data_IF_817937545808
#
_entry.id   IF_817937545808
#
_cell.length_a   1.000
_cell.length_b   1.000
_cell.length_c   1.000
_cell.angle_alpha   90.00
_cell.angle_beta   90.00
_cell.angle_gamma   90.00
#
_symmetry.space_group_name_H-M   'P 1'
#
loop_
_entity.id
_entity.type
_entity.pdbx_description
1 polymer ?
#
# COMPACT_ATOMS: atom_id res chain seq x y z
N UNK A 1 -9.24 23.22 -21.25
CA UNK A 1 -8.33 22.20 -21.11
C UNK A 1 -8.00 22.65 -19.43
N UNK A 2 -8.33 22.38 -18.41
CA UNK A 2 -8.01 22.36 -17.16
C UNK A 2 -6.59 21.43 -16.85
N UNK A 3 -5.87 21.82 -15.77
CA UNK A 3 -4.52 21.58 -15.49
C UNK A 3 -4.74 19.71 -14.65
N UNK A 4 -3.56 18.81 -14.89
CA UNK A 4 -3.94 18.06 -14.22
C UNK A 4 -4.01 17.96 -12.65
N UNK A 5 -3.49 18.83 -12.13
CA UNK A 5 -3.99 19.04 -11.07
C UNK A 5 -4.67 19.18 -10.05
N UNK A 6 -5.42 20.28 -11.11
CA UNK A 6 -7.03 20.77 -10.83
C UNK A 6 -7.97 20.00 -11.37
N UNK A 7 -7.71 19.07 -12.18
CA UNK A 7 -8.88 17.53 -12.66
C UNK A 7 -8.91 16.98 -11.24
N UNK A 8 -7.15 16.38 -10.95
CA UNK A 8 -7.44 15.27 -9.34
C UNK A 8 -8.67 16.08 -8.60
N UNK A 9 -7.91 17.36 -8.49
CA UNK A 9 -8.35 18.24 -6.82
C UNK A 9 -10.25 17.84 -7.01
N UNK A 10 -10.65 18.22 -8.48
CA UNK A 10 -12.37 18.38 -8.67
C UNK A 10 -12.63 16.82 -8.37
N UNK A 11 -12.14 15.82 -8.96
CA UNK A 11 -12.50 14.22 -9.26
C UNK A 11 -12.28 14.05 -7.66
N UNK A 12 -11.33 14.39 -6.86
CA UNK A 12 -11.02 13.94 -5.26
C UNK A 12 -12.13 14.89 -4.15
N UNK A 13 -12.56 15.86 -4.49
CA UNK A 13 -13.51 16.70 -3.30
C UNK A 13 -14.23 16.10 -3.15
N UNK A 14 -15.62 15.54 -3.93
CA UNK A 14 -16.83 14.82 -3.83
C UNK A 14 -16.65 13.51 -3.25
N UNK A 15 -15.24 12.98 -2.85
CA UNK A 15 -15.23 11.65 -2.29
C UNK A 15 -14.76 11.73 -0.83
N UNK A 16 -15.84 10.76 -0.57
CA UNK A 16 -15.39 10.61 1.27
C UNK A 16 -15.34 8.98 0.96
N UNK A 17 -14.39 8.59 2.38
CA UNK A 17 -14.23 7.26 2.92
C UNK A 17 -15.35 6.44 2.97
N UNK A 18 -15.14 4.87 2.41
CA UNK A 18 -16.63 4.14 2.79
C UNK A 18 -16.65 3.93 4.01
N UNK A 19 -18.07 3.94 4.49
CA UNK A 19 -18.26 3.03 5.99
C UNK A 19 -17.52 2.09 6.25
N UNK A 20 -17.18 1.81 7.41
CA UNK A 20 -16.30 0.92 8.16
C UNK A 20 -16.89 -0.59 7.90
N UNK A 21 -16.38 -1.35 8.26
CA UNK A 21 -16.76 -2.73 8.48
C UNK A 21 -16.01 -3.75 9.20
N UNK A 22 -16.43 -4.94 10.16
CA UNK A 22 -15.31 -5.40 10.95
C UNK A 22 -15.43 -6.39 10.14
N UNK A 23 -13.63 -6.70 10.47
CA UNK A 23 -12.92 -8.10 9.72
C UNK A 23 -12.19 -8.44 10.73
N UNK A 24 -11.75 -10.11 10.39
CA UNK A 24 -10.54 -10.72 11.35
C UNK A 24 -9.48 -10.08 11.01
N UNK A 25 -8.28 -9.87 12.26
CA UNK A 25 -7.32 -9.76 11.47
C UNK A 25 -6.36 -10.32 10.83
N UNK A 26 -6.83 -11.65 10.54
CA UNK A 26 -6.03 -12.39 9.64
C UNK A 26 -6.51 -12.35 7.99
N UNK A 27 -7.57 -11.15 7.71
CA UNK A 27 -8.25 -10.43 6.24
C UNK A 27 -8.06 -9.14 6.86
N UNK A 28 -7.16 -9.07 7.05
CA UNK A 28 -6.44 -7.27 7.30
C UNK A 28 -4.98 -6.83 6.29
N UNK A 29 -4.33 -7.85 5.71
CA UNK A 29 -3.79 -7.55 4.82
C UNK A 29 -3.99 -6.62 3.49
N UNK A 30 -3.58 -5.30 3.16
CA UNK A 30 -3.48 -4.52 2.38
C UNK A 30 -5.26 -3.78 2.80
N UNK A 31 -5.95 -4.02 3.64
CA UNK A 31 -6.96 -3.36 4.29
C UNK A 31 -6.57 -2.05 5.05
N UNK A 32 -7.67 -0.97 5.08
CA UNK A 32 -7.24 0.43 5.28
C UNK A 32 -8.13 0.74 6.82
N UNK A 33 -7.41 1.02 8.30
CA UNK A 33 -8.26 1.18 9.35
C UNK A 33 -9.09 2.45 9.23
N UNK A 34 -10.05 2.10 9.84
CA UNK A 34 -11.34 3.16 9.95
C UNK A 34 -10.91 4.19 10.96
N UNK A 35 -10.39 3.20 12.39
CA UNK A 35 -10.38 3.79 13.67
C UNK A 35 -8.71 3.29 14.25
N UNK A 36 -8.08 4.44 14.99
CA UNK A 36 -7.09 4.27 15.99
C UNK A 36 -7.12 3.01 16.33
N UNK A 37 -6.15 2.40 16.57
CA UNK A 37 -5.54 0.92 17.13
C UNK A 37 -5.00 0.71 18.37
N UNK A 38 -5.49 0.87 19.65
CA UNK A 38 -4.70 1.05 20.97
C UNK A 38 -4.08 -0.70 21.43
N UNK A 39 -3.22 -1.00 21.76
CA UNK A 39 -2.97 -1.96 22.51
C UNK A 39 -3.86 -3.00 23.51
N UNK A 40 -4.40 -3.85 23.35
CA UNK A 40 -5.40 -4.71 24.71
C UNK A 40 -4.19 -5.11 25.72
N UNK A 41 -3.18 -5.11 25.85
CA UNK A 41 -2.18 -5.47 27.07
C UNK A 41 -0.51 -4.85 26.53
N UNK A 42 0.09 -5.46 28.08
CA UNK A 42 1.31 -5.14 27.62
C UNK A 42 2.38 -5.94 27.31
N UNK A 43 3.35 -5.57 26.57
CA UNK A 43 4.38 -6.29 25.76
C UNK A 43 5.72 -6.23 26.25
N UNK A 44 6.25 -7.06 26.63
CA UNK A 44 6.37 -7.93 27.33
C UNK A 44 4.98 -7.82 28.74
N UNK A 45 4.20 -8.54 29.47
CA UNK A 45 3.44 -8.00 30.66
C UNK A 45 3.91 -8.05 31.62
N UNK A 46 5.15 -8.23 31.64
CA UNK A 46 6.21 -8.61 33.14
C UNK A 46 7.49 -8.02 32.57
N UNK A 47 8.71 -8.06 33.50
CA UNK A 47 9.76 -8.39 33.09
C UNK A 47 10.70 -9.71 33.08
N UNK A 48 10.97 -10.04 31.34
CA UNK A 48 11.45 -11.56 30.96
C UNK A 48 13.29 -11.71 30.84
N UNK A 49 13.75 -12.77 30.89
CA UNK A 49 14.69 -12.85 30.33
C UNK A 49 14.91 -12.90 29.08
N UNK A 50 16.04 -12.02 28.79
CA UNK A 50 16.06 -11.95 27.32
C UNK A 50 16.90 -13.15 26.95
N UNK A 51 17.50 -14.08 27.30
CA UNK A 51 18.99 -14.59 27.07
C UNK A 51 18.38 -16.09 28.38
N UNK A 52 19.08 -17.61 27.71
CA UNK A 52 19.23 -18.47 28.42
C UNK A 52 20.57 -18.11 29.53
N UNK A 53 19.73 -18.88 30.56
CA UNK A 53 21.33 -18.22 31.71
C UNK A 53 20.89 -18.53 33.35
N UNK A 54 20.86 -17.60 34.21
CA UNK A 54 20.57 -17.46 35.52
C UNK A 54 20.22 -16.58 35.81
N UNK A 55 18.84 -16.51 36.36
CA UNK A 55 18.51 -14.85 37.07
C UNK A 55 19.46 -14.65 38.66
N UNK A 56 19.91 -13.88 39.10
CA UNK A 56 21.07 -13.84 40.02
C UNK A 56 20.16 -11.88 40.80
N UNK A 57 20.64 -12.05 42.08
CA UNK A 57 20.42 -10.48 42.61
C UNK A 57 22.11 -9.71 41.86
N UNK A 58 22.15 -8.91 41.20
CA UNK A 58 23.32 -8.22 40.94
C UNK A 58 24.34 -7.82 42.56
N UNK A 59 24.63 -7.84 43.26
CA UNK A 59 24.69 -7.94 44.66
C UNK A 59 25.69 -9.03 44.90
N UNK A 60 25.10 -10.58 44.38
CA UNK A 60 25.98 -11.31 44.59
C UNK A 60 26.75 -11.42 43.89
N UNK A 61 27.23 -11.15 43.18
CA UNK A 61 28.13 -10.44 41.69
C UNK A 61 29.13 -9.67 41.86
N UNK A 62 29.13 -9.23 43.44
CA UNK A 62 30.26 -8.24 43.48
C UNK A 62 31.89 -9.16 43.84
N UNK A 63 31.54 -9.91 43.92
CA UNK A 63 33.25 -10.99 43.98
C UNK A 63 32.72 -12.00 42.72
N UNK A 64 33.61 -12.22 41.73
CA UNK A 64 33.66 -13.32 40.51
C UNK A 64 34.75 -14.18 40.89
N UNK A 65 35.05 -15.21 41.07
CA UNK A 65 34.34 -16.14 40.73
C UNK A 65 33.12 -16.34 42.27
N UNK A 66 31.86 -16.80 41.31
CA UNK A 66 30.41 -17.11 43.00
C UNK A 66 30.26 -18.20 42.76
N UNK A 67 30.08 -18.79 43.56
CA UNK A 67 29.32 -19.99 43.34
C UNK A 67 27.79 -19.69 44.39
N UNK A 68 26.37 -20.21 43.35
CA UNK A 68 25.55 -19.74 43.65
C UNK A 68 24.46 -21.41 44.00
N UNK A 69 23.24 -21.52 44.65
CA UNK A 69 22.38 -22.53 44.64
C UNK A 69 21.45 -22.39 43.81
N UNK A 70 21.38 -23.53 43.08
CA UNK A 70 19.90 -23.37 42.23
C UNK A 70 18.89 -23.35 42.92
N UNK A 71 17.93 -22.89 43.32
CA UNK A 71 16.66 -22.98 43.73
C UNK A 71 15.32 -23.56 42.81
N UNK A 72 15.54 -23.08 41.36
CA UNK A 72 14.25 -23.05 40.65
C UNK A 72 15.34 -23.41 39.47
N UNK A 73 14.12 -23.76 38.67
CA UNK A 73 14.62 -23.49 36.96
C UNK A 73 13.29 -23.05 36.61
N UNK A 74 12.99 -22.47 35.51
CA UNK A 74 11.82 -21.44 34.83
C UNK A 74 12.13 -21.33 33.79
N UNK A 75 11.11 -22.27 33.25
CA UNK A 75 10.98 -22.31 31.48
C UNK A 75 10.04 -21.56 30.99
N UNK A 76 10.22 -20.86 29.62
CA UNK A 76 8.94 -20.24 28.96
C UNK A 76 8.11 -20.70 29.39
N UNK A 77 6.78 -19.21 29.34
CA UNK A 77 6.04 -19.78 29.38
C UNK A 77 5.58 -20.27 31.23
N UNK A 78 6.25 -20.88 31.88
CA UNK A 78 6.23 -20.73 33.24
C UNK A 78 6.57 -19.93 34.17
N UNK A 79 5.93 -19.74 35.66
CA UNK A 79 6.57 -18.65 36.78
C UNK A 79 7.01 -19.56 37.76
N UNK A 80 7.69 -18.89 38.69
CA UNK A 80 8.50 -19.44 39.61
C UNK A 80 7.49 -18.70 40.70
N UNK A 81 6.87 -18.88 41.66
CA UNK A 81 6.05 -18.77 42.77
C UNK A 81 6.92 -18.24 44.05
N UNK A 82 8.30 -18.83 43.91
CA UNK A 82 9.18 -18.47 45.57
C UNK A 82 9.86 -17.46 45.01
N UNK A 83 10.62 -16.74 45.80
CA UNK A 83 11.75 -16.02 46.02
C UNK A 83 13.34 -16.36 46.09
N UNK A 84 13.83 -16.01 45.40
CA UNK A 84 15.47 -15.96 44.60
C UNK A 84 16.43 -15.08 46.31
N UNK A 85 16.77 -15.68 47.23
CA UNK A 85 17.56 -15.03 48.17
C UNK A 85 18.86 -14.52 47.71
N UNK A 86 19.90 -13.98 48.84
CA UNK A 86 21.27 -14.42 48.52
C UNK A 86 22.05 -14.86 48.62
N UNK A 87 22.80 -15.03 47.91
CA UNK A 87 23.51 -16.59 47.44
C UNK A 87 22.77 -17.98 46.62
N UNK A 88 21.62 -17.21 45.87
CA UNK A 88 20.83 -18.12 45.37
C UNK A 88 20.57 -17.88 43.68
N UNK A 89 20.49 -18.57 42.91
CA UNK A 89 20.21 -18.11 41.50
C UNK A 89 19.47 -19.01 41.27
N UNK A 90 18.22 -18.75 40.13
CA UNK A 90 17.06 -19.91 39.64
C UNK A 90 17.70 -20.27 38.03
N UNK A 91 17.87 -21.37 37.59
CA UNK A 91 17.73 -21.31 36.13
C UNK A 91 16.86 -20.73 35.30
N UNK A 92 17.05 -20.14 33.91
CA UNK A 92 16.05 -19.15 33.43
C UNK A 92 16.36 -19.57 32.02
N UNK A 93 15.29 -19.19 30.86
CA UNK A 93 15.12 -19.91 29.62
C UNK A 93 14.71 -18.53 29.31
N UNK A 94 15.34 -17.90 27.56
CA UNK A 94 14.38 -16.64 27.19
C UNK A 94 13.11 -16.32 27.05
N UNK A 95 12.49 -15.86 27.30
CA UNK A 95 11.21 -15.53 27.73
C UNK A 95 10.64 -15.87 28.48
N UNK A 96 10.98 -16.46 29.44
CA UNK A 96 10.70 -16.70 30.83
C UNK A 96 10.57 -15.51 31.73
N UNK A 97 9.49 -15.33 32.37
CA UNK A 97 9.17 -14.23 33.68
C UNK A 97 10.47 -14.51 34.56
N UNK A 98 11.12 -12.99 34.89
CA UNK A 98 11.93 -13.25 36.38
C UNK A 98 11.56 -13.15 37.73
N UNK A 99 12.20 -13.76 37.99
CA UNK A 99 11.89 -14.70 39.60
C UNK A 99 11.92 -13.46 40.47
N UNK A 100 10.98 -13.19 41.13
CA UNK A 100 11.39 -12.45 42.43
C UNK A 100 12.62 -12.67 43.61
N UNK A 101 13.05 -11.24 43.78
CA UNK A 101 14.30 -11.45 44.26
C UNK A 101 15.40 -11.21 43.74
N UNK A 102 15.44 -11.29 42.02
CA UNK A 102 16.64 -11.03 41.16
C UNK A 102 16.15 -10.06 40.05
N UNK A 103 17.23 -9.58 39.82
CA UNK A 103 17.69 -8.34 39.05
C UNK A 103 18.38 -8.32 37.74
N UNK A 104 18.93 -9.47 37.68
CA UNK A 104 20.08 -9.55 36.43
C UNK A 104 20.09 -10.88 35.97
N UNK A 105 20.89 -11.33 34.90
CA UNK A 105 20.66 -12.84 34.16
C UNK A 105 22.31 -12.67 33.88
N UNK A 106 22.39 -13.71 34.59
CA UNK A 106 24.27 -14.30 33.81
C UNK A 106 23.96 -15.25 32.60
N UNK A 107 24.43 -15.41 31.79
CA UNK A 107 24.22 -16.19 30.64
C UNK A 107 24.57 -17.25 30.75
N UNK A 108 24.43 -18.51 30.28
CA UNK A 108 24.98 -20.04 30.35
C UNK A 108 26.19 -20.06 30.24
N UNK A 109 27.01 -19.22 29.36
CA UNK A 109 28.02 -19.36 28.53
C UNK A 109 29.53 -19.02 29.39
N UNK A 110 29.11 -18.02 30.42
CA UNK A 110 29.85 -17.57 31.54
C UNK A 110 29.70 -18.17 32.42
N UNK A 111 29.19 -19.66 33.20
CA UNK A 111 28.50 -20.26 34.29
C UNK A 111 28.87 -21.84 34.05
N UNK A 112 29.19 -22.25 35.17
CA UNK A 112 29.99 -23.58 34.95
C UNK A 112 28.64 -23.98 35.81
N UNK A 113 27.83 -25.09 35.48
CA UNK A 113 26.87 -25.95 36.85
C UNK A 113 27.38 -27.38 36.89
N UNK A 114 27.24 -27.65 38.38
CA UNK A 114 28.07 -28.20 38.91
C UNK A 114 26.45 -28.86 39.96
N UNK A 115 25.61 -29.72 39.20
CA UNK A 115 24.40 -30.31 40.44
C UNK A 115 23.36 -28.99 40.51
N UNK A 116 23.22 -29.16 41.80
CA UNK A 116 22.05 -27.88 42.58
C UNK A 116 23.09 -26.71 42.40
N UNK A 117 24.38 -26.60 42.26
CA UNK A 117 25.12 -24.90 42.28
C UNK A 117 25.63 -25.01 40.67
N UNK A 118 26.14 -23.18 40.95
CA UNK A 118 26.52 -22.72 39.46
C UNK A 118 27.08 -21.76 39.94
N UNK A 119 28.68 -21.58 39.09
CA UNK A 119 29.48 -21.11 39.52
C UNK A 119 29.84 -19.92 38.31
N UNK A 120 29.75 -19.11 38.55
CA UNK A 120 29.45 -17.87 37.68
C UNK A 120 30.77 -17.36 37.72
N UNK A 121 31.64 -17.46 36.38
CA UNK A 121 32.51 -17.08 36.02
C UNK A 121 32.88 -15.49 35.47
N UNK A 122 31.99 -14.71 35.23
CA UNK A 122 32.01 -13.12 34.77
C UNK A 122 30.50 -12.74 35.42
N UNK A 123 30.73 -11.31 35.79
CA UNK A 123 30.02 -11.19 36.52
C UNK A 123 29.06 -9.83 35.34
N UNK A 124 27.78 -9.98 35.45
CA UNK A 124 27.33 -8.84 35.27
C UNK A 124 26.51 -7.73 35.65
N UNK A 125 26.00 -6.17 35.32
CA UNK A 125 25.87 -5.24 35.91
C UNK A 125 24.27 -5.73 36.06
N UNK A 126 23.51 -4.90 36.79
CA UNK A 126 22.02 -5.17 37.49
C UNK A 126 21.41 -4.24 36.41
N UNK A 127 20.21 -5.47 36.14
CA UNK A 127 19.23 -4.81 35.28
C UNK A 127 20.01 -5.74 33.20
N UNK A 128 21.06 -6.72 33.84
CA UNK A 128 21.77 -7.36 32.18
C UNK A 128 20.90 -7.90 31.90
N UNK A 129 20.76 -8.57 30.58
CA UNK A 129 19.62 -9.60 29.62
C UNK A 129 18.35 -9.00 30.32
N UNK A 130 17.86 -8.09 31.01
CA UNK A 130 16.57 -7.87 31.77
C UNK A 130 15.55 -7.31 30.79
N UNK A 131 14.71 -8.12 30.20
CA UNK A 131 13.42 -7.07 29.53
C UNK A 131 12.82 -6.76 29.95
N UNK A 132 12.32 -5.14 30.33
CA UNK A 132 11.44 -4.66 31.21
C UNK A 132 9.96 -4.88 30.93
N UNK A 133 8.65 -5.25 31.70
CA UNK A 133 7.88 -4.85 31.38
C UNK A 133 7.51 -3.52 30.45
N UNK A 134 6.52 -3.61 29.22
CA UNK A 134 6.60 -2.77 28.34
C UNK A 134 7.46 -2.55 27.39
N UNK A 135 8.69 -3.26 27.74
CA UNK A 135 9.45 -2.79 26.37
C UNK A 135 9.25 -2.46 25.33
N UNK A 136 8.65 -3.09 24.60
CA UNK A 136 7.86 -3.21 23.22
C UNK A 136 6.59 -1.96 23.50
N UNK A 137 5.60 -2.28 24.21
CA UNK A 137 4.56 -0.91 23.88
C UNK A 137 3.96 -1.38 25.81
N UNK A 138 2.84 -0.92 25.61
CA UNK A 138 1.94 -0.90 26.79
C UNK A 138 0.89 -0.95 26.39
N UNK A 139 -0.22 -1.43 27.44
CA UNK A 139 -1.81 -1.57 27.51
C UNK A 139 -2.22 0.06 27.19
N UNK A 140 -3.37 0.23 26.26
CA UNK A 140 -4.10 1.65 26.04
C UNK A 140 -2.96 2.06 25.24
N UNK A 141 -1.69 2.16 24.72
CA UNK A 141 -0.67 2.83 23.93
C UNK A 141 -1.49 2.61 22.44
N UNK A 142 -1.75 3.55 21.81
CA UNK A 142 -2.27 3.74 20.23
C UNK A 142 -1.25 3.43 18.76
N UNK A 143 -0.92 2.55 18.98
CA UNK A 143 0.00 1.85 17.80
C UNK A 143 -0.09 2.17 16.52
N UNK A 144 -1.43 1.74 16.23
CA UNK A 144 -1.94 2.03 14.63
C UNK A 144 -2.90 3.03 14.41
N UNK A 145 -2.36 4.22 13.37
CA UNK A 145 -3.73 5.28 13.50
C UNK A 145 -4.62 4.59 12.41
N UNK A 146 -5.92 5.92 12.35
CA UNK A 146 -6.78 5.37 11.38
C UNK A 146 -6.67 6.05 9.77
N UNK A 147 -7.27 5.75 8.43
CA UNK A 147 -6.08 5.60 7.49
C UNK A 147 -4.67 4.78 6.89
N UNK A 148 -4.29 4.51 7.60
CA UNK A 148 -3.61 3.48 7.10
C UNK A 148 -3.60 2.07 6.48
N UNK A 149 -2.76 1.92 5.27
CA UNK A 149 -3.03 0.13 4.96
C UNK A 149 -2.16 -0.51 5.33
N UNK A 150 -2.43 -1.30 6.25
CA UNK A 150 -2.08 -2.66 6.53
C UNK A 150 -1.10 -3.25 6.01
N UNK A 151 0.11 -3.38 6.49
CA UNK A 151 1.08 -4.73 6.34
C UNK A 151 1.37 -5.45 6.60
N UNK A 152 2.14 -6.86 6.71
CA UNK A 152 2.28 -7.69 7.39
C UNK A 152 2.94 -7.29 8.30
N UNK A 153 3.15 -6.25 8.83
CA UNK A 153 4.40 -6.13 10.07
C UNK A 153 2.93 -5.48 10.91
N UNK A 154 2.11 -4.78 10.05
CA UNK A 154 1.15 -4.04 11.42
C UNK A 154 0.27 -5.31 11.70
N UNK A 155 -0.31 -6.47 10.65
CA UNK A 155 -0.56 -8.06 11.26
C UNK A 155 0.12 -8.30 12.36
N UNK A 156 1.25 -8.24 12.33
CA UNK A 156 1.92 -8.99 13.25
C UNK A 156 1.94 -8.26 14.95
N UNK A 157 2.13 -6.54 14.80
CA UNK A 157 1.24 -6.04 15.54
C UNK A 157 0.59 -6.28 16.25
N UNK A 158 -0.68 -6.29 15.31
CA UNK A 158 -1.91 -6.30 15.75
C UNK A 158 -2.36 -7.68 16.43
N UNK A 159 -1.46 -9.02 16.43
CA UNK A 159 -1.83 -9.98 16.72
C UNK A 159 -0.82 -9.84 18.06
N UNK A 160 0.10 -9.47 18.47
CA UNK A 160 1.10 -9.05 19.17
C UNK A 160 0.09 -7.96 20.54
N UNK A 161 -0.57 -7.05 20.08
CA UNK A 161 -1.20 -6.03 20.93
C UNK A 161 -2.79 -7.13 21.15
N UNK A 162 -2.84 -8.51 20.81
CA UNK A 162 -3.98 -9.11 21.17
C UNK A 162 -5.79 -8.23 20.53
N UNK A 163 -5.40 -8.02 19.45
CA UNK A 163 -6.47 -7.26 18.10
C UNK A 163 -6.69 -8.61 17.11
N UNK A 164 -8.02 -9.25 18.05
CA UNK A 164 -8.59 -10.17 17.11
C UNK A 164 -9.28 -9.51 16.11
N UNK A 165 -10.13 -8.28 15.67
CA UNK A 165 -10.87 -8.12 15.16
C UNK A 165 -10.75 -6.52 15.11
N UNK A 166 -10.50 -6.32 13.70
CA UNK A 166 -10.43 -4.37 13.36
C UNK A 166 -12.03 -4.09 12.95
N UNK A 167 -11.79 -2.21 12.84
CA UNK A 167 -12.53 -2.01 12.00
C UNK A 167 -11.67 -0.98 10.53
N UNK A 168 -12.25 -1.40 9.56
CA UNK A 168 -11.55 -0.85 8.23
C UNK A 168 -12.37 -0.13 7.62
N UNK A 169 -12.03 0.48 6.63
CA UNK A 169 -13.09 0.89 5.77
C UNK A 169 -13.27 -0.35 4.69
N UNK A 170 -14.43 -0.07 4.35
CA UNK A 170 -15.30 -1.40 2.66
C UNK A 170 -14.36 -1.10 1.88
N UNK A 171 -13.91 -1.91 0.85
CA UNK A 171 -13.34 -1.94 0.01
C UNK A 171 -14.48 -1.01 -1.55
N UNK A 172 -13.45 -0.17 -1.85
CA UNK A 172 -14.24 0.51 -3.19
C UNK A 172 -14.92 -0.80 -3.97
N UNK A 173 -16.18 -0.63 -4.61
CA UNK A 173 -16.66 -1.30 -5.73
C UNK A 173 -16.52 -0.37 -6.91
N UNK A 174 -16.08 -1.03 -8.25
CA UNK A 174 -15.69 -0.33 -9.41
C UNK A 174 -16.13 -0.99 -10.43
N UNK A 175 -17.02 -0.42 -10.98
CA UNK A 175 -18.30 -0.64 -12.41
C UNK A 175 -16.93 -0.59 -13.62
N UNK A 176 -16.46 -1.44 -14.26
CA UNK A 176 -15.88 -1.28 -15.54
C UNK A 176 -16.85 -1.26 -17.05
N UNK A 177 -16.78 -0.57 -17.35
CA UNK A 177 -17.48 -0.32 -18.72
C UNK A 177 -16.70 0.18 -19.60
N UNK A 178 -16.87 -0.88 -20.97
CA UNK A 178 -15.77 -1.23 -22.29
C UNK A 178 -17.40 -0.29 -23.57
N UNK A 179 -16.89 0.26 -24.07
CA UNK A 179 -17.65 0.94 -25.40
C UNK A 179 -16.79 0.21 -26.65
N UNK A 180 -17.56 0.35 -27.29
CA UNK A 180 -17.47 0.17 -29.14
C UNK A 180 -17.37 -0.96 -29.70
N UNK A 181 -18.05 -1.15 -30.95
CA UNK A 181 -19.40 -2.46 -31.78
C UNK A 181 -17.40 -3.31 -32.63
N UNK A 182 -16.20 -2.21 -32.48
CA UNK A 182 -14.67 -2.91 -32.61
C UNK A 182 -14.14 -3.69 -31.51
N UNK A 183 -14.74 -3.78 -30.31
CA UNK A 183 -14.21 -4.18 -29.45
C UNK A 183 -14.80 -5.84 -28.97
N UNK A 184 -14.14 -6.78 -28.74
CA UNK A 184 -14.29 -8.30 -28.60
C UNK A 184 -13.70 -8.60 -27.31
N UNK A 185 -13.82 -9.70 -27.28
CA UNK A 185 -13.21 -10.40 -25.64
C UNK A 185 -12.15 -11.08 -26.05
N UNK A 186 -10.86 -11.36 -25.48
CA UNK A 186 -9.66 -12.39 -25.62
C UNK A 186 -10.89 -13.93 -25.52
N UNK A 187 -10.15 -14.44 -26.94
CA UNK A 187 -10.37 -15.96 -27.03
C UNK A 187 -12.02 -16.15 -28.06
N UNK A 188 -12.31 -14.67 -28.22
CA UNK A 188 -13.56 -14.60 -28.81
C UNK A 188 -13.40 -14.71 -30.66
N UNK A 189 -13.89 -15.54 -31.78
CA UNK A 189 -13.56 -14.77 -32.89
C UNK A 189 -13.42 -13.20 -33.27
N UNK A 190 -12.20 -13.02 -34.06
CA UNK A 190 -12.15 -11.83 -34.32
C UNK A 190 -12.39 -11.38 -36.09
N UNK A 191 -13.33 -10.42 -36.37
CA UNK A 191 -13.34 -9.92 -37.41
C UNK A 191 -13.01 -9.14 -37.99
N UNK A 192 -12.36 -8.90 -39.26
CA UNK A 192 -11.55 -7.99 -40.24
C UNK A 192 -11.56 -6.54 -39.53
N UNK A 193 -12.57 -6.25 -38.72
CA UNK A 193 -12.47 -4.54 -38.27
C UNK A 193 -12.62 -4.47 -36.75
N UNK A 194 -12.22 -6.00 -35.97
CA UNK A 194 -12.02 -6.14 -34.74
C UNK A 194 -10.89 -5.97 -34.16
N UNK A 195 -10.91 -5.61 -32.89
CA UNK A 195 -9.89 -5.40 -31.91
C UNK A 195 -9.70 -6.00 -30.59
N UNK A 196 -9.46 -6.66 -30.04
CA UNK A 196 -9.20 -7.49 -28.74
C UNK A 196 -9.39 -6.90 -27.69
N UNK A 197 -10.10 -6.47 -26.72
CA UNK A 197 -10.49 -5.95 -25.75
C UNK A 197 -8.87 -6.03 -24.51
N UNK A 198 -8.09 -5.17 -24.54
CA UNK A 198 -7.32 -4.98 -23.15
C UNK A 198 -7.68 -4.12 -22.19
N UNK A 199 -8.33 -2.76 -22.15
CA UNK A 199 -8.52 -1.96 -21.13
C UNK A 199 -9.58 -2.83 -20.09
N UNK A 200 -10.87 -3.27 -20.48
CA UNK A 200 -11.46 -3.42 -19.41
C UNK A 200 -10.79 -4.58 -18.16
N UNK A 201 -9.75 -5.39 -19.15
CA UNK A 201 -8.86 -6.29 -17.92
C UNK A 201 -7.84 -5.59 -17.40
N UNK A 202 -7.27 -4.87 -17.89
CA UNK A 202 -6.57 -4.41 -17.27
C UNK A 202 -6.76 -3.36 -16.27
N UNK A 203 -7.84 -2.52 -16.84
CA UNK A 203 -8.47 -1.79 -15.69
C UNK A 203 -9.00 -2.38 -13.96
N UNK A 204 -9.53 -3.70 -14.58
CA UNK A 204 -9.80 -4.51 -13.35
C UNK A 204 -8.64 -5.20 -12.86
N UNK A 205 -7.83 -5.68 -13.03
CA UNK A 205 -6.55 -5.65 -12.84
C UNK A 205 -6.13 -4.27 -11.84
N UNK A 206 -5.66 -3.43 -12.69
CA UNK A 206 -5.20 -2.19 -11.74
C UNK A 206 -6.49 -1.85 -10.39
N UNK A 207 -7.54 -2.12 -11.25
CA UNK A 207 -8.79 -1.73 -9.62
C UNK A 207 -8.43 -2.70 -8.30
N UNK A 208 -8.15 -4.11 -8.73
CA UNK A 208 -7.63 -5.40 -7.67
C UNK A 208 -6.56 -4.57 -7.12
N UNK A 209 -5.51 -4.65 -7.91
CA UNK A 209 -4.14 -4.21 -6.94
C UNK A 209 -4.02 -2.96 -6.22
N UNK A 210 -4.90 -1.73 -6.53
CA UNK A 210 -5.05 -0.83 -5.97
C UNK A 210 -6.29 -1.16 -4.89
N UNK A 211 -6.61 -2.64 -3.97
CA UNK A 211 -7.43 -2.74 -3.16
C UNK A 211 -8.85 -2.54 -3.19
N UNK A 212 -9.22 -2.12 -4.68
CA UNK A 212 -10.69 -2.33 -4.79
C UNK A 212 -11.50 -3.54 -5.73
N UNK A 213 -12.69 -3.62 -5.58
CA UNK A 213 -13.40 -4.74 -6.22
C UNK A 213 -13.54 -4.51 -7.35
N UNK A 214 -13.19 -5.11 -9.26
CA UNK A 214 -13.80 -4.78 -9.84
C UNK A 214 -15.03 -5.32 -10.17
N UNK A 215 -16.13 -4.70 -10.54
CA UNK A 215 -17.47 -5.34 -11.00
C UNK A 215 -17.29 -4.99 -12.51
N UNK A 216 -17.25 -5.90 -13.62
CA UNK A 216 -17.65 -6.05 -14.63
C UNK A 216 -18.69 -5.53 -15.18
N UNK A 217 -19.11 -4.11 -16.36
CA UNK A 217 -20.63 -4.40 -17.06
C UNK A 217 -20.40 -4.82 -18.40
N UNK A 218 -19.39 -5.60 -18.73
CA UNK A 218 -19.65 -6.14 -20.14
C UNK A 218 -18.50 -5.21 -21.15
N UNK A 219 -19.02 -4.96 -22.23
CA UNK A 219 -18.88 -4.00 -23.51
C UNK A 219 -20.42 -3.78 -23.93
N UNK A 220 -20.53 -2.75 -24.02
CA UNK A 220 -21.84 -1.83 -24.96
C UNK A 220 -21.59 -1.76 -26.56
N UNK A 221 -22.35 -2.15 -27.33
CA UNK A 221 -22.50 -1.74 -28.76
C UNK A 221 -22.28 -0.13 -28.60
N UNK A 222 -21.83 0.34 -29.74
CA UNK A 222 -22.44 1.95 -30.07
C UNK A 222 -24.31 2.20 -29.85
N UNK A 223 -24.49 2.01 -29.33
CA UNK A 223 -25.85 1.90 -29.22
C UNK A 223 -26.46 2.74 -28.35
N UNK A 224 -27.10 4.05 -27.98
CA UNK A 224 -27.22 4.79 -26.84
C UNK A 224 -28.38 4.27 -25.95
N UNK A 225 -28.90 3.17 -26.56
CA UNK A 225 -29.94 2.56 -25.40
C UNK A 225 -29.25 1.39 -24.53
N UNK A 226 -28.79 0.95 -25.47
CA UNK A 226 -27.75 -0.81 -24.80
C UNK A 226 -26.78 0.20 -24.05
N UNK A 227 -26.05 1.03 -24.47
CA UNK A 227 -25.66 1.56 -23.42
C UNK A 227 -26.19 2.31 -22.07
N UNK A 228 -27.09 2.94 -22.26
CA UNK A 228 -27.92 3.21 -20.99
C UNK A 228 -28.25 2.18 -20.10
N UNK A 229 -28.92 0.94 -20.81
CA UNK A 229 -29.58 -0.41 -20.18
C UNK A 229 -28.32 -0.65 -19.32
N UNK A 230 -27.07 -0.56 -19.64
CA UNK A 230 -25.94 -1.55 -19.36
C UNK A 230 -24.96 -0.85 -18.44
N UNK A 231 -24.70 0.48 -18.10
CA UNK A 231 -24.65 1.54 -17.44
C UNK A 231 -25.44 1.62 -16.15
N UNK A 232 -26.84 1.22 -16.33
CA UNK A 232 -27.91 1.22 -15.17
C UNK A 232 -27.98 0.09 -14.35
N UNK A 233 -27.12 -0.91 -15.52
CA UNK A 233 -26.94 -2.48 -13.85
C UNK A 233 -25.91 -2.08 -13.79
N UNK A 234 -25.12 -0.82 -13.39
CA UNK A 234 -24.20 -1.24 -12.33
C UNK A 234 -24.44 -0.21 -11.14
N UNK A 235 -25.56 -0.61 -10.88
CA UNK A 235 -26.23 -0.06 -9.71
C UNK A 235 -25.37 -0.58 -8.62
N UNK A 236 -24.94 0.72 -7.40
CA UNK A 236 -24.45 0.00 -6.24
C UNK A 236 -22.47 -0.08 -6.47
N UNK A 237 -22.07 0.25 -7.36
CA UNK A 237 -20.77 0.76 -7.53
C UNK A 237 -20.55 2.14 -7.00
N UNK A 238 -19.13 2.11 -6.34
CA UNK A 238 -19.15 3.58 -5.69
C UNK A 238 -17.71 4.33 -7.19
N UNK A 239 -17.61 3.49 -8.03
CA UNK A 239 -17.22 4.42 -8.74
C UNK A 239 -17.45 3.95 -10.08
N UNK A 240 -17.96 4.48 -11.00
CA UNK A 240 -18.44 4.22 -12.70
C UNK A 240 -16.94 4.52 -13.12
N UNK A 241 -16.39 3.72 -14.08
CA UNK A 241 -15.21 3.67 -15.12
C UNK A 241 -15.58 3.27 -16.61
N UNK A 242 -16.00 3.99 -17.27
CA UNK A 242 -15.81 4.22 -18.77
C UNK A 242 -14.77 4.09 -19.72
N UNK A 243 -14.52 3.33 -20.12
CA UNK A 243 -13.42 3.43 -21.40
C UNK A 243 -13.64 3.17 -23.03
N UNK A 244 -13.43 3.65 -23.92
CA UNK A 244 -13.86 3.97 -24.90
C UNK A 244 -14.88 4.87 -25.19
N UNK A 245 -15.36 5.43 -26.71
CA UNK A 245 -16.74 6.36 -26.60
C UNK A 245 -16.54 7.42 -25.86
N UNK A 246 -15.31 8.16 -25.46
CA UNK A 246 -14.59 9.64 -25.18
C UNK A 246 -13.70 9.94 -26.15
N UNK A 247 -14.16 10.49 -26.84
CA UNK A 247 -13.57 11.54 -28.34
C UNK A 247 -13.62 12.90 -27.98
N UNK A 248 -12.55 13.36 -28.72
CA UNK A 248 -12.74 15.12 -28.95
C UNK A 248 -13.26 14.85 -30.04
N UNK A 249 -14.09 14.40 -30.68
CA UNK A 249 -15.29 15.13 -31.92
C UNK A 249 -16.40 14.99 -31.71
N UNK A 250 -17.62 15.20 -32.63
CA UNK A 250 -18.70 15.56 -32.25
C UNK A 250 -19.41 14.44 -31.62
N UNK A 251 -19.35 13.33 -31.83
CA UNK A 251 -19.72 12.31 -31.40
C UNK A 251 -19.30 11.40 -30.29
N UNK A 252 -19.95 12.12 -29.00
CA UNK A 252 -19.15 11.48 -27.49
C UNK A 252 -20.37 10.56 -27.49
N UNK A 253 -20.42 9.53 -28.04
CA UNK A 253 -22.04 8.44 -27.96
C UNK A 253 -22.18 8.48 -26.02
N UNK A 254 -21.05 8.20 -25.29
CA UNK A 254 -21.30 8.58 -23.64
C UNK A 254 -21.68 9.06 -23.00
N UNK A 255 -21.44 10.25 -23.26
CA UNK A 255 -21.91 11.53 -22.98
C UNK A 255 -23.66 11.84 -23.72
N UNK A 256 -23.19 11.83 -24.54
CA UNK A 256 -24.57 11.79 -24.86
C UNK A 256 -25.91 11.05 -25.07
N UNK A 257 -25.47 9.90 -24.62
CA UNK A 257 -26.63 8.54 -24.15
C UNK A 257 -26.60 8.94 -22.96
N UNK A 258 -25.58 8.82 -21.75
CA UNK A 258 -25.95 8.79 -20.13
C UNK A 258 -27.00 10.19 -20.20
N UNK A 259 -26.42 11.40 -20.63
CA UNK A 259 -27.38 12.57 -20.16
C UNK A 259 -28.60 12.48 -20.15
N UNK A 260 -29.02 11.97 -20.85
CA UNK A 260 -30.40 11.81 -20.80
C UNK A 260 -31.48 11.03 -20.00
N UNK A 261 -30.31 9.79 -18.89
CA UNK A 261 -30.51 9.25 -17.94
C UNK A 261 -29.71 9.62 -16.91
N UNK A 262 -29.30 10.93 -16.73
CA UNK A 262 -29.14 11.10 -15.44
C UNK A 262 -27.50 12.02 -15.26
N UNK A 263 -26.84 11.84 -16.63
CA UNK A 263 -25.33 12.00 -16.53
C UNK A 263 -25.01 13.54 -16.24
N UNK A 264 -24.39 13.87 -15.51
CA UNK A 264 -23.72 15.09 -14.94
C UNK A 264 -22.43 15.71 -14.97
N UNK A 265 -22.25 16.31 -16.13
CA UNK A 265 -20.49 16.47 -16.84
C UNK A 265 -20.22 17.48 -15.77
N UNK A 266 -18.75 17.11 -14.78
CA UNK A 266 -18.05 18.16 -14.58
C UNK A 266 -16.92 18.55 -15.27
N UNK A 267 -15.99 17.91 -15.54
CA UNK A 267 -15.21 18.91 -16.92
C UNK A 267 -15.06 17.65 -17.96
N UNK A 268 -14.58 17.95 -18.80
CA UNK A 268 -14.06 17.26 -20.00
C UNK A 268 -12.89 17.97 -20.93
N UNK A 269 -11.72 17.07 -21.04
CA UNK A 269 -10.44 17.46 -21.32
C UNK A 269 -9.40 18.23 -20.57
N UNK A 270 -8.47 17.24 -20.44
CA UNK A 270 -7.64 17.96 -19.51
C UNK A 270 -5.85 18.12 -20.42
N UNK A 271 -5.15 18.60 -19.49
CA UNK A 271 -3.96 19.33 -20.39
C UNK A 271 -2.57 18.41 -20.02
N UNK A 272 -3.10 17.22 -20.53
CA UNK A 272 -1.87 16.35 -20.35
C UNK A 272 -1.67 15.34 -21.82
N UNK A 273 -0.16 14.56 -22.23
CA UNK A 273 -0.13 13.61 -22.84
C UNK A 273 0.53 12.14 -22.25
N UNK A 274 -0.11 10.80 -22.72
CA UNK A 274 -1.22 10.85 -22.98
C UNK A 274 -2.56 11.16 -22.35
N UNK A 275 -3.74 11.26 -22.65
CA UNK A 275 -5.06 11.13 -21.69
C UNK A 275 -5.93 12.53 -21.79
N UNK A 276 -5.38 13.15 -23.36
CA UNK A 276 -6.21 14.33 -23.16
C UNK A 276 -7.44 13.71 -22.61
N UNK A 277 -8.44 13.35 -23.63
CA UNK A 277 -10.06 12.97 -23.40
C UNK A 277 -10.26 12.35 -21.99
N UNK A 278 -10.49 12.98 -20.87
CA UNK A 278 -10.80 12.46 -19.28
C UNK A 278 -12.00 13.33 -19.29
N UNK A 279 -13.31 12.62 -18.74
CA UNK A 279 -14.83 12.97 -18.55
C UNK A 279 -14.64 12.58 -17.30
N UNK A 280 -15.02 13.41 -16.63
CA UNK A 280 -15.06 13.07 -15.04
C UNK A 280 -17.10 13.70 -14.87
N UNK A 281 -17.17 13.48 -13.89
CA UNK A 281 -19.08 13.74 -13.73
C UNK A 281 -19.71 12.66 -12.87
N UNK A 282 -21.03 12.47 -12.53
CA UNK A 282 -21.83 11.71 -12.09
C UNK A 282 -22.69 11.10 -12.85
N UNK A 283 -22.96 9.89 -12.37
CA UNK A 283 -24.11 8.87 -12.92
C UNK A 283 -25.41 8.69 -12.26
N UNK A 284 -25.89 9.00 -12.54
CA UNK A 284 -27.41 9.06 -11.05
C UNK A 284 -26.82 8.83 -9.70
N UNK A 285 -26.05 10.17 -9.34
CA UNK A 285 -25.55 10.46 -8.33
C UNK A 285 -24.13 9.67 -7.96
N UNK A 286 -23.32 8.54 -8.85
CA UNK A 286 -22.46 7.61 -8.55
C UNK A 286 -21.63 8.95 -8.99
N UNK A 287 -20.08 8.63 -8.41
CA UNK A 287 -19.03 9.28 -9.23
C UNK A 287 -18.28 8.38 -10.60
N UNK A 288 -17.57 9.08 -11.59
CA UNK A 288 -18.07 8.44 -13.41
C UNK A 288 -16.68 9.15 -13.70
N UNK A 289 -16.06 8.38 -13.94
CA UNK A 289 -14.44 8.76 -14.97
C UNK A 289 -14.67 8.23 -16.42
N UNK A 290 -15.11 8.75 -17.37
CA UNK A 290 -14.38 8.26 -18.63
C UNK A 290 -13.45 8.33 -19.39
N UNK A 291 -12.52 7.02 -19.13
CA UNK A 291 -11.04 7.03 -20.01
C UNK A 291 -11.27 6.93 -21.49
N UNK A 292 -9.49 7.61 -21.70
CA UNK A 292 -9.59 7.52 -23.62
C UNK A 292 -9.69 6.08 -23.78
N UNK A 293 -9.89 5.72 -25.23
CA UNK A 293 -10.04 3.88 -25.70
C UNK A 293 -8.32 3.59 -26.23
N UNK A 294 -7.61 4.51 -26.14
CA UNK A 294 -6.20 4.53 -26.22
C UNK A 294 -5.86 3.65 -25.07
N UNK A 295 -5.00 1.87 -24.79
CA UNK A 295 -4.55 1.03 -23.86
C UNK A 295 -3.42 1.99 -22.85
N UNK A 296 -2.51 2.66 -23.73
CA UNK A 296 -1.78 3.41 -22.67
C UNK A 296 -2.41 4.85 -22.07
N UNK A 297 -3.37 5.25 -22.88
CA UNK A 297 -3.53 6.27 -22.02
C UNK A 297 -4.75 5.83 -21.13
N UNK A 298 -5.35 5.58 -21.31
CA UNK A 298 -6.15 4.33 -20.31
C UNK A 298 -5.44 4.14 -19.03
N UNK A 299 -4.35 3.04 -19.14
CA UNK A 299 -3.79 3.02 -18.28
C UNK A 299 -2.65 3.82 -17.20
N UNK A 300 -2.70 5.30 -17.41
CA UNK A 300 -1.77 6.62 -17.16
C UNK A 300 -3.02 6.84 -16.92
N UNK A 301 -4.22 7.50 -17.47
CA UNK A 301 -4.93 7.99 -16.83
C UNK A 301 -5.70 7.03 -15.46
N UNK A 302 -5.55 6.14 -15.08
CA UNK A 302 -6.09 5.14 -14.04
C UNK A 302 -4.90 5.42 -13.05
N UNK A 303 -3.58 5.19 -13.32
CA UNK A 303 -2.51 5.64 -12.47
C UNK A 303 -3.15 6.57 -11.69
N UNK A 304 -3.13 8.00 -11.95
CA UNK A 304 -2.82 9.55 -12.29
C UNK A 304 -4.74 9.64 -11.63
N UNK A 305 -5.58 8.97 -11.79
CA UNK A 305 -6.88 9.64 -11.34
C UNK A 305 -7.71 8.69 -10.49
N UNK A 306 -7.52 7.44 -11.46
CA UNK A 306 -8.28 6.06 -10.29
C UNK A 306 -7.56 5.38 -9.28
N UNK A 307 -6.57 5.47 -9.28
CA UNK A 307 -5.82 5.52 -8.00
C UNK A 307 -5.96 6.30 -6.57
N UNK A 308 -5.81 7.54 -7.09
CA UNK A 308 -6.22 8.17 -6.09
C UNK A 308 -7.95 8.65 -5.45
N UNK A 309 -8.49 8.12 -6.56
CA UNK A 309 -9.69 7.99 -6.20
C UNK A 309 -10.01 6.87 -5.17
N UNK A 310 -9.80 5.50 -5.39
CA UNK A 310 -9.45 4.45 -4.90
C UNK A 310 -8.82 4.57 -3.84
N UNK A 311 -7.85 5.34 -3.34
CA UNK A 311 -6.91 5.35 -1.99
C UNK A 311 -8.08 6.74 -1.17
N UNK A 312 -8.57 7.50 -1.89
CA UNK A 312 -9.61 8.26 -1.07
C UNK A 312 -10.84 7.81 -0.86
N UNK A 313 -11.67 6.76 -0.97
CA UNK A 313 -12.77 5.85 -1.01
C UNK A 313 -12.15 5.12 -0.27
N UNK A 314 -11.05 4.48 0.00
CA UNK A 314 -10.52 3.31 0.95
C UNK A 314 -10.13 3.77 2.34
N UNK A 315 -10.17 5.32 2.26
CA UNK A 315 -10.36 6.25 3.64
C UNK A 315 -8.33 6.29 4.03
N UNK A 316 -7.34 6.50 2.94
CA UNK A 316 -6.38 6.81 2.60
C UNK A 316 -6.08 8.13 2.97
N UNK A 317 -5.51 8.77 4.24
CA UNK A 317 -5.32 10.04 4.11
C UNK A 317 -3.91 9.93 3.31
N UNK A 318 -3.63 11.02 2.42
CA UNK A 318 -2.72 11.17 1.53
C UNK A 318 -1.95 12.01 2.38
N UNK A 319 -0.77 11.29 2.59
CA UNK A 319 0.34 11.95 3.22
C UNK A 319 1.52 12.39 1.79
N UNK A 320 1.82 13.60 1.54
CA UNK A 320 2.60 14.32 0.35
C UNK A 320 3.32 13.26 0.46
N UNK A 321 3.34 12.47 -0.52
CA UNK A 321 4.47 11.71 -0.90
C UNK A 321 5.52 12.13 -1.64
N UNK A 322 6.83 12.35 -1.07
CA UNK A 322 8.41 12.96 -1.92
C UNK A 322 7.79 12.47 -2.79
N UNK A 323 8.06 13.39 -3.89
CA UNK A 323 7.68 13.42 -5.75
C UNK A 323 9.50 12.58 -5.81
N UNK A 324 8.62 10.95 -6.25
CA UNK A 324 10.28 10.39 -6.59
C UNK A 324 10.83 11.03 -7.85
N UNK A 325 12.62 11.24 -7.66
CA UNK A 325 13.11 11.78 -8.95
C UNK A 325 14.43 10.60 -9.23
N UNK A 326 14.52 11.06 -10.56
CA UNK A 326 15.68 10.05 -11.28
C UNK A 326 16.66 10.79 -12.09
N UNK A 327 17.83 10.21 -12.27
CA UNK A 327 18.94 11.22 -13.97
C UNK A 327 18.40 10.62 -14.79
N UNK A 328 18.42 11.94 -15.73
CA UNK A 328 17.61 11.31 -17.02
C UNK A 328 19.02 11.12 -17.82
N UNK A 329 18.87 9.88 -18.31
CA UNK A 329 19.87 9.32 -19.22
C UNK A 329 20.47 9.91 -20.82
N UNK A 330 19.36 10.72 -21.10
CA UNK A 330 19.37 10.97 -22.16
C UNK A 330 18.60 13.01 -22.38
N UNK A 331 19.05 13.60 -23.48
CA UNK A 331 18.34 14.52 -23.64
C UNK A 331 16.74 14.66 -23.97
N UNK A 332 16.02 15.59 -23.58
CA UNK A 332 14.80 15.78 -23.84
C UNK A 332 14.39 17.24 -24.09
N UNK A 333 13.64 17.26 -25.57
CA UNK A 333 13.27 18.73 -26.24
C UNK A 333 12.08 19.12 -25.34
N UNK A 334 12.10 20.37 -25.59
CA UNK A 334 11.24 21.55 -25.05
C UNK A 334 9.65 20.98 -24.92
N UNK A 335 9.17 21.02 -23.85
CA UNK A 335 7.73 20.81 -24.00
C UNK A 335 6.57 21.54 -24.60
N UNK A 336 5.75 20.95 -25.27
CA UNK A 336 4.25 21.90 -25.28
C UNK A 336 3.61 22.55 -24.27
N UNK A 337 2.25 22.56 -24.36
CA UNK A 337 1.31 22.86 -23.55
C UNK A 337 0.85 22.36 -22.52
N UNK A 338 1.18 20.94 -22.87
CA UNK A 338 0.33 19.80 -21.90
C UNK A 338 1.39 19.32 -21.06
N UNK A 339 1.29 18.82 -20.26
CA UNK A 339 1.90 18.07 -19.20
C UNK A 339 2.23 16.74 -19.65
N UNK A 340 3.41 16.48 -19.69
CA UNK A 340 3.73 14.99 -20.35
C UNK A 340 4.68 14.03 -19.52
N UNK A 341 3.61 12.65 -19.68
CA UNK A 341 4.07 11.50 -19.07
C UNK A 341 4.75 10.09 -19.47
N UNK A 342 6.16 10.85 -20.26
CA UNK A 342 6.75 10.03 -21.17
C UNK A 342 6.83 7.86 -20.35
N UNK A 343 6.92 7.24 -20.92
CA UNK A 343 6.92 5.80 -20.47
C UNK A 343 8.51 5.71 -20.83
N UNK A 344 9.56 5.34 -19.04
CA UNK A 344 10.58 4.98 -19.34
C UNK A 344 10.66 4.03 -18.99
N UNK A 345 12.08 3.29 -18.90
CA UNK A 345 12.85 2.62 -18.15
C UNK A 345 13.88 3.04 -16.77
N UNK A 346 14.02 2.81 -15.78
CA UNK A 346 15.46 2.85 -15.02
C UNK A 346 16.24 1.35 -15.53
N UNK A 347 17.51 2.02 -15.55
CA UNK A 347 18.59 1.62 -15.48
C UNK A 347 19.99 1.58 -14.44
N UNK A 348 20.70 0.92 -14.29
CA UNK A 348 21.74 1.13 -13.31
C UNK A 348 22.99 1.71 -14.08
N UNK A 349 23.44 2.90 -14.26
CA UNK A 349 24.41 3.58 -15.00
C UNK A 349 25.84 2.86 -14.36
N UNK A 350 27.23 3.00 -15.28
CA UNK A 350 28.20 2.03 -14.52
C UNK A 350 28.70 2.99 -12.92
N UNK A 351 28.34 3.57 -12.98
CA UNK A 351 28.33 4.34 -11.72
C UNK A 351 27.68 4.06 -10.13
N UNK A 352 27.01 3.04 -10.77
CA UNK A 352 25.55 2.30 -10.02
C UNK A 352 24.48 3.46 -9.53
N UNK A 353 24.81 4.25 -9.78
CA UNK A 353 23.24 5.81 -10.10
C UNK A 353 22.56 5.07 -10.76
N UNK A 354 20.63 5.17 -10.09
CA UNK A 354 19.85 5.17 -11.02
C UNK A 354 19.66 6.32 -12.10
N UNK A 355 19.12 5.67 -13.38
CA UNK A 355 19.10 6.80 -14.49
C UNK A 355 17.40 6.24 -15.05
N UNK A 356 16.82 6.96 -15.84
CA UNK A 356 15.65 7.33 -16.13
C UNK A 356 16.18 7.16 -17.73
N UNK A 357 15.16 6.42 -18.73
CA UNK A 357 15.71 6.40 -20.15
C UNK A 357 13.96 6.40 -20.82
N UNK A 358 13.39 7.93 -21.10
CA UNK A 358 12.00 7.63 -21.87
C UNK A 358 12.43 6.85 -23.05
N UNK A 359 11.51 6.07 -23.66
CA UNK A 359 11.05 5.25 -24.96
C UNK A 359 11.26 6.39 -26.00
N UNK A 360 11.82 5.60 -27.00
CA UNK A 360 11.93 6.72 -27.92
C UNK A 360 10.61 7.26 -28.77
N UNK A 361 9.72 5.99 -28.99
CA UNK A 361 8.23 6.18 -29.62
C UNK A 361 7.42 6.05 -28.49
N UNK A 362 6.98 6.93 -28.53
CA UNK A 362 5.54 7.52 -26.91
C UNK A 362 4.29 7.99 -27.80
N UNK A 363 3.74 6.57 -28.67
CA UNK A 363 2.46 6.35 -29.29
C UNK A 363 1.55 5.54 -28.04
N UNK A 364 0.34 6.35 -27.98
CA UNK A 364 -0.73 5.44 -26.88
C UNK A 364 -1.00 4.36 -27.36
N UNK A 365 -0.93 3.73 -28.34
CA UNK A 365 -1.58 2.25 -28.77
C UNK A 365 -0.80 1.51 -27.97
N UNK A 366 1.07 1.29 -27.95
CA UNK A 366 1.75 0.53 -27.71
C UNK A 366 1.55 -0.15 -26.43
N UNK A 367 0.57 -0.76 -26.05
CA UNK A 367 0.95 -1.70 -24.51
C UNK A 367 2.01 -2.44 -24.57
N UNK A 368 2.77 -2.74 -25.45
CA UNK A 368 4.10 -3.53 -25.33
C UNK A 368 5.27 -2.59 -24.85
N UNK A 369 5.22 -1.47 -24.75
CA UNK A 369 6.24 -0.26 -24.44
C UNK A 369 5.74 0.49 -22.88
N UNK A 370 4.28 0.07 -22.40
CA UNK A 370 4.18 0.47 -21.71
C UNK A 370 4.10 -1.00 -20.50
N UNK A 371 4.55 -2.35 -20.97
CA UNK A 371 4.49 -3.16 -20.18
C UNK A 371 6.22 -3.56 -19.44
N UNK A 372 7.05 -2.83 -20.74
CA UNK A 372 8.37 -2.88 -19.92
C UNK A 372 8.77 -1.89 -19.98
N UNK A 373 7.69 -0.43 -19.11
CA UNK A 373 8.24 0.67 -18.61
C UNK A 373 8.11 0.63 -16.82
N UNK A 374 9.60 0.96 -16.80
CA UNK A 374 9.48 1.02 -14.80
C UNK A 374 8.81 2.19 -14.14
N UNK A 375 8.86 3.54 -14.91
CA UNK A 375 8.07 4.88 -14.32
C UNK A 375 7.66 5.83 -15.69
N UNK A 376 7.26 6.54 -15.15
CA UNK A 376 6.97 7.70 -16.09
C UNK A 376 7.20 9.09 -16.42
N UNK A 377 8.25 10.07 -16.79
CA UNK A 377 8.92 10.72 -16.76
C UNK A 377 8.04 12.02 -16.70
N UNK A 378 7.80 12.37 -15.66
CA UNK A 378 7.05 14.03 -15.53
C UNK A 378 8.00 15.03 -16.99
N UNK A 379 7.33 15.89 -17.34
CA UNK A 379 7.66 17.24 -18.11
C UNK A 379 6.34 18.07 -17.62
N UNK A 380 6.80 19.06 -16.91
CA UNK A 380 5.38 20.31 -16.61
C UNK A 380 5.27 21.29 -18.19
N UNK A 381 4.17 21.32 -18.59
CA UNK A 381 3.71 22.16 -19.98
C UNK A 381 4.86 23.48 -19.83
N UNK A 382 4.94 23.58 -21.11
CA UNK A 382 6.34 24.58 -21.46
C UNK A 382 7.82 24.85 -20.80
N UNK A 383 8.10 22.91 -20.18
CA UNK A 383 9.35 23.05 -19.54
C UNK A 383 10.65 22.71 -20.94
N UNK A 384 11.13 23.62 -20.32
CA UNK A 384 13.00 24.03 -21.39
C UNK A 384 13.00 22.33 -21.74
N UNK A 385 13.91 22.33 -23.25
CA UNK A 385 15.06 21.38 -23.42
C UNK A 385 15.80 21.00 -22.12
N UNK A 386 15.98 19.70 -22.06
CA UNK A 386 16.76 19.06 -20.39
C UNK A 386 17.89 18.48 -21.47
N UNK A 387 19.12 18.81 -20.78
CA UNK A 387 19.87 17.63 -21.37
C UNK A 387 20.52 16.07 -20.25
N UNK A 388 21.20 15.23 -20.70
CA UNK A 388 21.80 14.10 -20.15
C UNK A 388 22.45 14.63 -18.39
N UNK A 389 22.01 13.64 -17.49
CA UNK A 389 22.43 13.96 -16.17
C UNK A 389 21.30 15.10 -15.28
N UNK A 390 20.47 15.81 -15.86
CA UNK A 390 19.35 16.63 -15.21
C UNK A 390 18.57 15.81 -14.49
N UNK A 391 18.05 15.93 -13.17
CA UNK A 391 17.52 15.32 -12.33
C UNK A 391 15.67 15.88 -12.46
N UNK A 392 14.59 14.72 -13.19
CA UNK A 392 13.62 14.93 -13.31
C UNK A 392 12.57 14.04 -12.48
N UNK A 393 11.27 14.31 -12.21
CA UNK A 393 10.31 14.42 -11.86
C UNK A 393 9.87 12.80 -12.60
N UNK A 394 9.08 11.71 -11.55
CA UNK A 394 9.42 10.48 -12.01
C UNK A 394 7.64 9.83 -11.21
N UNK A 395 6.98 9.08 -11.83
CA UNK A 395 5.78 8.29 -11.21
C UNK A 395 6.38 7.03 -11.62
N UNK A 396 6.72 6.02 -10.43
CA UNK A 396 7.22 4.81 -10.26
C UNK A 396 6.00 3.76 -10.82
N UNK A 397 5.36 2.84 -11.35
CA UNK A 397 4.70 1.67 -11.53
C UNK A 397 4.38 0.76 -10.49
N UNK A 398 5.38 0.79 -9.60
CA UNK A 398 5.87 -0.56 -8.35
C UNK A 398 6.89 0.42 -7.71
N UNK A 399 6.04 0.48 -6.23
CA UNK A 399 7.01 -0.04 -5.10
C UNK A 399 6.24 -0.85 -3.99
N UNK A 400 4.94 -1.69 -5.27
CA UNK A 400 3.78 -2.35 -3.92
C UNK A 400 4.33 -3.36 -4.01
N UNK A 401 5.41 -3.98 -4.67
CA UNK A 401 5.37 -5.91 -5.01
C UNK A 401 5.39 -6.41 -3.45
N UNK A 402 5.47 -6.18 -2.70
CA UNK A 402 5.46 -6.89 -0.73
C UNK A 402 4.58 -5.63 0.11
N UNK A 403 3.53 -5.78 0.51
CA UNK A 403 3.12 -4.93 1.63
C UNK A 403 3.73 -5.86 3.01
N UNK A 404 4.92 -5.58 3.08
CA UNK A 404 6.20 -6.11 4.46
C UNK A 404 6.06 -4.37 5.05
#
# INVERSE_FOLDING_TARGET
MISVEEALARLLEPLEPLPPEQISVVDGLGRVLAEDVAARRTQPPFAVSAMDGYAVRAEDLAAIPVELRIVAEVPAGAGFGGHVGAGEAARIFTGAPLPAGTDTIVIQEDTERNGDRVRVLEGAPRGRYVRREGLDFAEGEVLLRSGRRLTARDIGLLAAMNRPWLFVHRRPRIGILSTGDEIVMPGDPIGPHQIVSSNSLSLAAFAAACGGVPVSAGNAPDDPEALRRIAAATSGVDLLVTTGGVSVGEHDLVREALAVDGFELDFWQIAMRPGKPLMVGRYRGTPMVGLPGNPVSTLVCALLFIKPALERLSGILAEPEAQSTARLGTALPKNDRRQDYLRSRLVRAGDGSLEVLPFEVQDSSMMRLLAAADCLVIRPPHAPAVVAGTIVPIVRFSDAALPI
#
